data_IF_554019003373
#
_entry.id   IF_554019003373
#
_cell.length_a   1.000
_cell.length_b   1.000
_cell.length_c   1.000
_cell.angle_alpha   90.00
_cell.angle_beta   90.00
_cell.angle_gamma   90.00
#
_symmetry.space_group_name_H-M   'P 1'
#
loop_
_entity.id
_entity.type
_entity.pdbx_description
1 polymer ?
#
# COMPACT_ATOMS: atom_id res chain seq x y z
N UNK A 1 -4.71 40.31 -2.31
CA UNK A 1 -3.31 40.23 -1.47
C UNK A 1 -3.96 39.18 -0.48
N UNK A 2 -3.43 38.16 -0.46
CA UNK A 2 -3.50 37.04 0.33
C UNK A 2 -4.66 36.50 0.70
N UNK A 3 -4.35 35.36 0.77
CA UNK A 3 -4.04 34.05 1.02
C UNK A 3 -4.93 33.88 2.78
N UNK A 4 -5.28 32.16 2.47
CA UNK A 4 -4.41 31.03 3.45
C UNK A 4 -5.68 29.81 3.11
N UNK A 5 -4.54 29.05 2.39
CA UNK A 5 -4.84 27.44 2.03
C UNK A 5 -4.93 26.66 3.36
N UNK A 6 -6.00 25.98 3.28
CA UNK A 6 -6.37 25.07 4.59
C UNK A 6 -5.62 23.72 3.94
N UNK A 7 -4.85 23.15 4.64
CA UNK A 7 -3.96 21.61 4.21
C UNK A 7 -5.11 20.85 4.00
N UNK A 8 -5.04 20.46 2.70
CA UNK A 8 -5.78 19.39 2.37
C UNK A 8 -5.11 17.57 3.05
N UNK A 9 -5.33 17.17 4.24
CA UNK A 9 -4.45 15.74 4.31
C UNK A 9 -5.27 14.51 3.74
N UNK A 10 -4.96 14.05 2.34
CA UNK A 10 -5.11 13.28 1.96
C UNK A 10 -3.82 12.54 1.97
N UNK A 11 -4.37 11.31 2.99
CA UNK A 11 -3.08 10.11 2.84
C UNK A 11 -3.49 9.36 1.31
N UNK A 12 -2.40 8.88 1.29
CA UNK A 12 -1.60 7.97 0.08
C UNK A 12 -2.12 6.76 0.23
N UNK A 13 -3.36 6.43 -0.44
CA UNK A 13 -3.69 4.56 -0.49
C UNK A 13 -2.43 3.69 -1.20
N UNK A 14 -1.98 2.97 -0.69
CA UNK A 14 -1.19 1.95 -1.00
C UNK A 14 -1.58 1.37 -1.88
N UNK A 15 -1.16 1.53 -3.32
CA UNK A 15 -1.18 -0.03 -4.30
C UNK A 15 -0.10 -0.73 -4.30
N UNK A 16 -0.17 -1.92 -4.45
CA UNK A 16 0.73 -3.07 -4.86
C UNK A 16 1.57 -2.94 -5.68
N UNK A 17 2.78 -3.76 -5.74
CA UNK A 17 3.48 -3.05 -6.98
C UNK A 17 3.65 -5.14 -7.85
N UNK A 18 3.65 -4.76 -8.66
CA UNK A 18 3.99 -6.04 -10.37
C UNK A 18 5.25 -5.70 -10.53
N UNK A 19 5.37 -6.93 -11.67
CA UNK A 19 7.20 -7.37 -11.75
C UNK A 19 6.68 -7.97 -13.49
N UNK A 20 6.96 -7.50 -14.58
CA UNK A 20 6.69 -8.51 -15.80
C UNK A 20 8.72 -9.07 -15.83
N UNK A 21 8.19 -10.81 -16.30
CA UNK A 21 9.33 -11.27 -16.34
C UNK A 21 9.63 -11.16 -18.06
N UNK A 22 11.13 -10.95 -18.51
CA UNK A 22 11.81 -11.46 -19.46
C UNK A 22 13.08 -12.32 -19.96
N UNK A 23 13.51 -12.55 -21.20
CA UNK A 23 14.50 -13.69 -20.93
C UNK A 23 15.88 -13.00 -21.65
N UNK A 24 17.02 -13.27 -21.33
CA UNK A 24 18.37 -12.62 -21.68
C UNK A 24 19.10 -12.98 -22.73
N UNK A 25 19.23 -12.43 -23.78
CA UNK A 25 20.92 -12.50 -24.56
C UNK A 25 21.62 -11.47 -23.77
N UNK A 26 22.89 -11.56 -23.74
CA UNK A 26 23.61 -10.46 -23.04
C UNK A 26 24.08 -8.81 -24.44
N UNK A 27 24.12 -8.29 -23.81
CA UNK A 27 25.03 -6.78 -24.56
C UNK A 27 25.54 -5.83 -23.41
N UNK A 28 26.77 -5.97 -23.47
CA UNK A 28 27.88 -5.38 -22.76
C UNK A 28 27.36 -3.91 -21.86
N UNK A 29 27.92 -3.66 -20.95
CA UNK A 29 27.99 -2.35 -20.35
C UNK A 29 26.91 -1.99 -19.16
N UNK A 30 27.19 -1.95 -18.11
CA UNK A 30 27.01 -1.57 -16.68
C UNK A 30 27.42 -0.32 -16.43
N UNK A 31 26.39 0.92 -16.18
CA UNK A 31 26.47 2.43 -16.18
C UNK A 31 26.33 3.21 -16.66
N UNK A 32 25.51 4.15 -16.09
CA UNK A 32 25.24 5.84 -17.44
C UNK A 32 23.65 5.72 -17.91
N UNK A 33 22.51 6.56 -17.47
CA UNK A 33 21.48 7.50 -17.86
C UNK A 33 22.38 8.07 -19.31
N UNK A 34 22.87 7.68 -20.31
CA UNK A 34 22.17 8.15 -21.69
C UNK A 34 22.71 8.35 -22.67
N UNK A 35 20.96 8.14 -23.73
CA UNK A 35 21.28 7.75 -25.22
C UNK A 35 21.51 6.70 -26.02
N UNK A 36 21.46 6.72 -27.22
CA UNK A 36 20.19 6.19 -27.99
C UNK A 36 20.91 5.17 -28.75
N UNK A 37 20.11 3.88 -29.40
CA UNK A 37 20.46 3.34 -30.87
C UNK A 37 20.93 1.78 -30.17
N UNK A 38 19.84 0.93 -30.63
CA UNK A 38 20.18 -0.58 -30.43
C UNK A 38 18.79 -0.96 -29.36
N UNK A 39 18.00 -2.12 -30.32
CA UNK A 39 16.56 -2.65 -29.75
C UNK A 39 16.41 -2.02 -28.94
N UNK A 40 15.12 -1.37 -28.61
CA UNK A 40 15.21 -0.55 -27.24
C UNK A 40 14.57 -1.85 -26.56
N UNK A 41 14.61 -2.03 -25.00
CA UNK A 41 14.08 -2.44 -23.93
C UNK A 41 12.20 -2.06 -23.86
N UNK A 42 11.52 -2.40 -23.80
CA UNK A 42 10.30 -2.03 -23.92
C UNK A 42 10.37 -0.42 -23.40
N UNK A 43 9.28 0.46 -23.81
CA UNK A 43 9.34 1.85 -23.13
C UNK A 43 8.36 0.78 -21.97
N UNK A 44 8.11 2.29 -20.77
CA UNK A 44 7.33 1.53 -19.62
C UNK A 44 5.77 1.74 -19.83
N UNK A 45 5.48 1.26 -21.15
CA UNK A 45 4.15 1.37 -21.63
C UNK A 45 4.00 0.28 -22.39
N UNK A 46 2.42 -0.29 -22.53
CA UNK A 46 1.65 -1.12 -23.03
C UNK A 46 2.10 -0.86 -24.83
N UNK A 47 2.43 -0.38 -25.29
CA UNK A 47 2.60 0.05 -26.92
C UNK A 47 4.14 -0.83 -27.02
N UNK A 48 5.19 -0.71 -26.19
CA UNK A 48 6.66 -1.08 -26.01
C UNK A 48 5.93 -2.35 -25.79
N UNK A 49 5.29 -3.13 -24.87
CA UNK A 49 5.46 -4.34 -24.50
C UNK A 49 4.90 -5.01 -25.51
N UNK A 50 3.64 -4.50 -26.09
CA UNK A 50 2.80 -5.13 -27.60
C UNK A 50 4.35 -5.61 -28.89
N UNK A 51 4.91 -4.05 -28.93
CA UNK A 51 6.14 -4.23 -29.87
C UNK A 51 7.20 -5.10 -29.62
N UNK A 52 7.40 -5.77 -28.12
CA UNK A 52 8.47 -6.50 -27.60
C UNK A 52 7.87 -7.71 -28.43
N UNK A 53 6.20 -8.38 -27.97
CA UNK A 53 5.93 -9.44 -28.45
C UNK A 53 5.78 -9.59 -30.01
N UNK A 54 6.15 -8.53 -30.92
CA UNK A 54 6.13 -8.76 -32.24
C UNK A 54 7.06 -9.06 -32.86
N UNK A 55 8.37 -8.28 -31.87
CA UNK A 55 10.06 -8.61 -32.15
C UNK A 55 10.22 -10.22 -31.70
N UNK A 56 9.28 -10.71 -30.68
CA UNK A 56 9.81 -11.93 -30.24
C UNK A 56 8.70 -13.08 -31.33
N UNK A 57 8.01 -12.48 -31.96
CA UNK A 57 7.27 -13.36 -33.11
C UNK A 57 8.31 -13.61 -34.33
N UNK A 58 9.18 -12.65 -34.82
CA UNK A 58 10.20 -12.78 -35.56
C UNK A 58 11.34 -13.90 -35.22
N UNK A 59 11.92 -13.58 -34.12
CA UNK A 59 12.73 -14.82 -33.91
C UNK A 59 11.99 -16.04 -33.14
N UNK A 60 10.60 -16.01 -32.55
CA UNK A 60 9.78 -17.80 -32.25
C UNK A 60 8.89 -17.44 -32.82
N UNK A 61 8.35 -18.54 -33.70
CA UNK A 61 7.02 -18.84 -34.27
C UNK A 61 6.15 -18.78 -32.85
N UNK A 62 4.60 -18.23 -33.05
CA UNK A 62 3.70 -18.19 -32.39
C UNK A 62 4.03 -18.04 -31.05
N UNK A 63 5.33 -17.12 -30.59
CA UNK A 63 5.65 -16.36 -29.68
C UNK A 63 4.05 -15.29 -29.37
N UNK A 64 3.97 -15.59 -27.70
CA UNK A 64 2.86 -14.75 -26.87
C UNK A 64 3.33 -13.98 -25.94
N UNK A 65 2.46 -13.01 -25.33
CA UNK A 65 2.99 -12.16 -24.27
C UNK A 65 2.23 -12.12 -22.97
N UNK A 66 1.28 -13.12 -23.29
CA UNK A 66 -0.40 -13.43 -22.07
C UNK A 66 -0.67 -15.01 -22.41
N UNK A 67 -1.00 -15.29 -21.47
CA UNK A 67 -2.32 -16.83 -21.88
C UNK A 67 -3.44 -16.34 -22.40
N UNK A 68 -4.04 -15.23 -22.01
CA UNK A 68 -5.38 -14.98 -22.79
C UNK A 68 -5.51 -13.43 -22.40
N UNK A 69 -6.07 -12.71 -23.57
CA UNK A 69 -6.68 -11.47 -23.60
C UNK A 69 -7.51 -10.86 -21.86
N UNK A 70 -8.21 -11.45 -21.34
CA UNK A 70 -9.00 -11.66 -19.74
C UNK A 70 -7.94 -10.92 -19.22
N UNK A 71 -6.69 -11.57 -19.40
CA UNK A 71 -5.21 -11.63 -18.00
C UNK A 71 -4.61 -10.11 -18.29
N UNK A 72 -4.80 -9.85 -19.57
CA UNK A 72 -4.23 -8.26 -19.61
C UNK A 72 -5.62 -7.30 -19.22
N UNK A 73 -7.00 -7.20 -19.81
CA UNK A 73 -7.69 -7.00 -19.30
C UNK A 73 -7.61 -6.12 -17.59
N UNK A 74 -8.03 -7.91 -17.24
CA UNK A 74 -7.90 -7.43 -15.67
C UNK A 74 -6.38 -6.70 -15.03
N UNK A 75 -5.48 -7.06 -15.39
CA UNK A 75 -4.13 -6.51 -15.57
C UNK A 75 -4.39 -4.46 -15.44
N UNK A 76 -5.24 -3.98 -16.36
CA UNK A 76 -4.93 -2.81 -16.65
C UNK A 76 -6.41 -2.25 -15.89
N UNK A 77 -7.06 -2.91 -15.76
CA UNK A 77 -7.95 -2.60 -15.13
C UNK A 77 -7.69 -2.11 -13.16
N UNK A 78 -6.49 -3.53 -12.68
CA UNK A 78 -5.87 -3.16 -11.61
C UNK A 78 -4.80 -1.67 -11.74
N UNK A 79 -5.09 -1.32 -12.90
CA UNK A 79 -3.82 0.13 -13.09
C UNK A 79 -4.80 1.00 -13.07
N UNK A 80 -6.18 1.26 -13.27
CA UNK A 80 -6.70 2.36 -12.77
C UNK A 80 -7.21 2.97 -11.66
N UNK A 81 -7.71 4.18 -11.22
CA UNK A 81 -8.13 4.53 -10.09
C UNK A 81 -8.98 3.73 -9.87
N UNK A 82 -9.83 3.72 -10.18
CA UNK A 82 -11.31 2.49 -9.67
C UNK A 82 -11.49 1.69 -11.75
N UNK A 83 -12.05 0.55 -10.59
CA UNK A 83 -12.86 -0.26 -12.23
C UNK A 83 -14.09 0.23 -12.12
N UNK A 84 -15.28 -0.15 -12.09
CA UNK A 84 -16.63 0.03 -12.25
C UNK A 84 -17.45 1.04 -11.48
N UNK A 85 -17.11 1.01 -10.49
CA UNK A 85 -17.71 1.79 -9.14
C UNK A 85 -16.73 2.95 -8.73
N UNK A 86 -17.48 4.47 -8.82
CA UNK A 86 -16.96 5.52 -7.66
C UNK A 86 -16.80 5.20 -6.06
N UNK A 87 -16.35 5.88 -5.66
CA UNK A 87 -16.10 6.11 -4.10
C UNK A 87 -17.44 6.17 -3.71
N UNK A 88 -18.22 6.63 -3.98
CA UNK A 88 -19.55 7.01 -3.57
C UNK A 88 -20.63 5.84 -4.01
N UNK A 89 -19.89 4.63 -4.76
CA UNK A 89 -21.27 4.06 -4.93
C UNK A 89 -21.73 4.15 -6.09
N UNK A 90 -21.40 4.63 -7.45
CA UNK A 90 -22.40 4.66 -8.50
C UNK A 90 -21.33 3.99 -9.21
N UNK A 91 -22.08 3.65 -10.49
CA UNK A 91 -21.62 2.87 -11.61
C UNK A 91 -21.03 3.91 -12.35
N UNK A 92 -19.41 3.65 -12.86
CA UNK A 92 -19.09 4.52 -13.65
C UNK A 92 -17.95 3.37 -14.94
N UNK A 93 -18.95 2.63 -15.45
CA UNK A 93 -18.45 1.50 -16.27
C UNK A 93 -18.10 1.70 -17.26
N UNK A 94 -18.76 3.47 -17.88
CA UNK A 94 -18.88 3.39 -19.31
C UNK A 94 -17.58 4.55 -19.87
N UNK A 95 -16.48 4.75 -18.63
CA UNK A 95 -15.58 6.06 -19.02
C UNK A 95 -15.02 5.07 -19.69
N UNK A 96 -13.98 5.95 -20.54
CA UNK A 96 -13.18 5.99 -21.41
C UNK A 96 -12.02 4.93 -21.34
N UNK A 97 -11.12 5.11 -19.91
CA UNK A 97 -10.03 4.17 -19.28
C UNK A 97 -10.37 3.06 -19.51
N UNK A 98 -12.26 2.35 -19.44
CA UNK A 98 -12.06 0.94 -19.10
C UNK A 98 -12.26 0.96 -20.63
N UNK A 99 -12.94 1.34 -21.32
CA UNK A 99 -12.83 1.22 -23.29
C UNK A 99 -11.65 1.01 -23.60
N UNK A 100 -10.41 1.48 -23.25
CA UNK A 100 -8.82 1.96 -23.54
C UNK A 100 -8.47 0.83 -22.99
N UNK A 101 -8.88 0.10 -22.05
CA UNK A 101 -8.27 -1.32 -21.44
C UNK A 101 -8.64 -2.75 -22.02
N UNK A 102 -9.88 -2.61 -22.49
CA UNK A 102 -10.64 -3.32 -23.41
C UNK A 102 -9.78 -3.53 -24.89
N UNK A 103 -9.99 -2.17 -25.33
CA UNK A 103 -9.50 -1.75 -26.60
C UNK A 103 -7.55 -2.39 -26.75
N UNK A 104 -7.24 -2.25 -25.30
CA UNK A 104 -5.75 -2.86 -25.17
C UNK A 104 -5.68 -4.22 -25.46
N UNK A 105 -6.49 -5.15 -24.75
CA UNK A 105 -6.97 -6.28 -24.87
C UNK A 105 -7.17 -7.28 -25.88
N UNK A 106 -8.06 -6.46 -26.67
CA UNK A 106 -8.21 -6.42 -28.06
C UNK A 106 -7.58 -6.35 -28.62
N UNK A 107 -6.64 -5.75 -28.92
CA UNK A 107 -5.56 -5.50 -29.82
C UNK A 107 -4.56 -6.24 -29.39
N UNK A 108 -3.90 -6.82 -28.48
CA UNK A 108 -3.12 -8.26 -28.25
C UNK A 108 -3.62 -9.29 -28.57
N UNK A 109 -5.22 -9.32 -28.54
CA UNK A 109 -5.83 -10.84 -29.25
C UNK A 109 -6.04 -10.25 -30.74
N UNK A 110 -5.99 -9.51 -31.52
CA UNK A 110 -5.98 -9.22 -32.81
C UNK A 110 -4.78 -9.01 -33.39
N UNK A 111 -3.69 -9.04 -32.87
CA UNK A 111 -2.23 -8.55 -33.40
C UNK A 111 -1.85 -10.37 -32.94
N UNK A 112 -2.53 -11.23 -32.54
CA UNK A 112 -2.05 -12.88 -32.23
C UNK A 112 -1.00 -13.00 -31.12
N UNK A 113 -0.84 -11.73 -30.55
CA UNK A 113 0.15 -12.08 -29.27
C UNK A 113 -0.17 -12.87 -27.95
N UNK A 114 -2.24 -13.36 -28.00
CA UNK A 114 -2.50 -14.19 -26.79
C UNK A 114 -2.20 -15.49 -27.54
N UNK A 115 -2.54 -16.34 -26.18
CA UNK A 115 -2.13 -17.57 -26.27
C UNK A 115 -3.51 -18.09 -26.69
N UNK A 116 -4.75 -17.75 -26.39
CA UNK A 116 -5.96 -18.17 -26.47
C UNK A 116 -6.32 -19.03 -24.89
N UNK A 117 -5.38 -19.46 -24.07
CA UNK A 117 -5.79 -20.24 -23.18
C UNK A 117 -7.01 -20.29 -22.50
N UNK A 118 -7.77 -21.00 -22.63
CA UNK A 118 -9.14 -20.86 -21.23
C UNK A 118 -8.82 -20.66 -19.75
N UNK A 119 -9.36 -19.79 -19.63
CA UNK A 119 -9.12 -19.58 -17.99
C UNK A 119 -9.51 -20.99 -16.74
N UNK A 120 -8.85 -21.35 -15.70
CA UNK A 120 -8.67 -22.62 -15.07
C UNK A 120 -8.47 -24.02 -15.68
N UNK A 121 -7.88 -23.36 -17.20
CA UNK A 121 -7.56 -24.61 -18.01
C UNK A 121 -5.93 -24.95 -17.58
N UNK A 122 -5.40 -26.48 -17.86
CA UNK A 122 -3.88 -27.21 -17.49
C UNK A 122 -3.08 -25.90 -18.89
N UNK A 123 -4.15 -25.43 -19.67
CA UNK A 123 -3.33 -25.10 -21.24
C UNK A 123 -2.75 -23.39 -20.43
N UNK A 124 -3.03 -22.67 -19.18
CA UNK A 124 -2.69 -21.62 -18.74
C UNK A 124 -0.60 -22.00 -18.54
N UNK A 125 -0.57 -23.10 -18.00
CA UNK A 125 1.29 -23.90 -17.63
C UNK A 125 1.53 -24.07 -18.78
N UNK A 126 0.69 -24.87 -20.04
CA UNK A 126 1.17 -25.37 -21.13
C UNK A 126 2.00 -24.40 -22.12
N UNK A 127 1.48 -23.05 -21.89
CA UNK A 127 2.16 -21.93 -22.77
C UNK A 127 3.56 -21.87 -22.26
N UNK A 128 3.95 -21.63 -21.04
CA UNK A 128 5.19 -21.52 -20.35
C UNK A 128 6.05 -23.03 -20.86
N UNK A 129 5.69 -24.04 -20.39
CA UNK A 129 6.32 -25.26 -20.45
C UNK A 129 6.72 -25.35 -21.80
N UNK A 130 5.70 -24.91 -23.16
CA UNK A 130 5.86 -25.31 -24.05
C UNK A 130 6.94 -23.75 -24.43
N UNK A 131 7.45 -23.11 -23.87
CA UNK A 131 8.06 -21.85 -23.83
C UNK A 131 7.49 -20.60 -24.86
N UNK A 132 6.27 -21.17 -25.08
CA UNK A 132 5.63 -20.48 -26.14
C UNK A 132 5.59 -19.05 -25.76
N UNK A 133 5.36 -18.57 -24.13
CA UNK A 133 5.63 -17.44 -23.54
C UNK A 133 6.65 -17.05 -22.91
N UNK A 134 7.49 -16.93 -23.68
CA UNK A 134 8.77 -16.41 -22.98
C UNK A 134 8.91 -14.89 -22.16
N UNK A 135 8.00 -14.27 -22.05
CA UNK A 135 7.93 -12.88 -21.96
C UNK A 135 6.83 -13.11 -21.08
N UNK A 136 6.19 -12.32 -19.80
CA UNK A 136 4.60 -11.98 -19.40
C UNK A 136 4.60 -10.97 -18.01
N UNK A 137 3.46 -10.67 -17.86
CA UNK A 137 2.44 -9.88 -17.33
C UNK A 137 1.88 -10.52 -16.02
N UNK A 138 1.93 -9.93 -14.75
CA UNK A 138 1.03 -11.14 -13.76
C UNK A 138 1.62 -10.21 -12.46
N UNK A 139 0.62 -10.72 -11.86
CA UNK A 139 0.65 -10.74 -10.12
C UNK A 139 1.90 -10.91 -9.85
N UNK A 140 2.17 -10.57 -8.60
CA UNK A 140 3.77 -10.92 -7.77
C UNK A 140 3.85 -12.54 -7.56
N UNK A 141 2.77 -13.47 -7.25
CA UNK A 141 2.54 -14.34 -7.25
C UNK A 141 2.77 -15.40 -8.68
N UNK A 142 2.12 -15.21 -9.58
CA UNK A 142 1.90 -15.80 -11.22
C UNK A 142 3.83 -15.28 -11.34
N UNK A 143 4.28 -13.67 -11.95
CA UNK A 143 5.14 -13.51 -12.27
C UNK A 143 6.34 -14.36 -11.48
N UNK A 144 6.61 -14.69 -9.74
CA UNK A 144 7.59 -14.94 -9.16
C UNK A 144 7.64 -17.34 -9.18
N UNK A 145 6.44 -17.49 -9.09
CA UNK A 145 6.16 -19.05 -8.36
C UNK A 145 5.75 -19.11 -10.04
N UNK A 146 5.18 -18.87 -10.85
CA UNK A 146 4.39 -19.47 -11.96
C UNK A 146 5.94 -20.13 -13.06
N UNK A 147 6.15 -19.13 -13.61
CA UNK A 147 7.56 -19.54 -14.34
C UNK A 147 8.06 -20.40 -13.68
N UNK A 148 9.08 -20.57 -12.52
CA UNK A 148 9.54 -21.15 -11.75
C UNK A 148 9.32 -22.62 -11.98
N UNK A 149 7.87 -22.83 -11.38
CA UNK A 149 7.11 -24.36 -11.56
C UNK A 149 7.16 -24.69 -13.05
N UNK A 150 6.58 -23.93 -13.90
CA UNK A 150 6.22 -24.34 -14.99
C UNK A 150 7.49 -24.27 -16.31
N UNK A 151 8.74 -23.42 -15.89
CA UNK A 151 10.01 -23.69 -16.79
C UNK A 151 10.62 -23.88 -16.13
N UNK A 152 11.34 -25.17 -15.05
CA UNK A 152 12.26 -24.70 -14.04
C UNK A 152 13.59 -25.24 -15.24
N UNK A 153 13.80 -25.93 -16.38
CA UNK A 153 14.47 -26.17 -16.95
C UNK A 153 15.56 -24.48 -17.51
N UNK A 154 14.65 -23.44 -17.40
CA UNK A 154 15.18 -22.13 -17.84
C UNK A 154 15.20 -21.48 -16.71
N UNK A 155 15.78 -21.88 -15.71
CA UNK A 155 16.49 -21.23 -14.26
C UNK A 155 17.38 -20.43 -15.26
N UNK A 156 18.09 -19.25 -14.24
CA UNK A 156 18.77 -17.95 -14.92
C UNK A 156 18.27 -17.37 -15.95
N UNK A 157 17.91 -17.84 -16.76
CA UNK A 157 17.47 -16.93 -18.30
C UNK A 157 16.43 -16.21 -17.97
N UNK A 158 15.37 -16.04 -16.80
CA UNK A 158 14.55 -15.06 -16.43
C UNK A 158 14.80 -14.01 -16.01
N UNK A 159 14.57 -12.55 -15.96
CA UNK A 159 14.92 -11.68 -15.36
C UNK A 159 13.25 -10.80 -14.99
N UNK A 160 13.25 -10.16 -13.84
CA UNK A 160 12.02 -9.46 -13.17
C UNK A 160 12.06 -7.90 -13.90
N UNK A 161 11.47 -7.29 -14.25
CA UNK A 161 11.02 -5.80 -14.85
C UNK A 161 10.17 -5.37 -14.03
N UNK A 162 9.90 -4.18 -14.74
CA UNK A 162 8.79 -3.03 -14.15
C UNK A 162 7.76 -3.40 -15.11
N UNK A 163 6.11 -3.80 -14.71
CA UNK A 163 5.01 -3.58 -15.96
C UNK A 163 5.07 -2.64 -16.55
N UNK A 164 4.46 -2.72 -18.06
CA UNK A 164 3.68 -1.17 -18.92
C UNK A 164 2.80 -0.86 -18.12
N UNK A 165 2.75 0.51 -17.91
CA UNK A 165 1.77 1.20 -17.45
C UNK A 165 1.41 1.50 -16.23
N UNK A 166 2.68 0.45 -15.24
CA UNK A 166 2.75 0.71 -14.01
C UNK A 166 2.12 -0.64 -12.88
N UNK A 167 2.62 -0.01 -11.65
CA UNK A 167 2.02 -0.67 -11.12
C UNK A 167 -0.01 -1.20 -11.09
N UNK A 168 -0.20 -2.21 -10.71
CA UNK A 168 -1.80 -2.54 -10.78
C UNK A 168 -2.13 -3.04 -9.26
N UNK A 169 -3.27 -3.56 -9.28
CA UNK A 169 -4.01 -4.25 -8.07
C UNK A 169 -4.93 -5.39 -8.72
N UNK A 170 -4.44 -6.55 -8.57
CA UNK A 170 -5.34 -7.55 -8.94
C UNK A 170 -6.07 -8.10 -7.99
N UNK A 171 -6.09 -7.97 -6.37
CA UNK A 171 -6.51 -8.28 -5.43
C UNK A 171 -5.41 -9.62 -5.04
N UNK A 172 -6.13 -10.12 -4.37
CA UNK A 172 -5.57 -11.44 -3.23
C UNK A 172 -6.99 -12.39 -2.56
N UNK A 173 -6.15 -13.16 -1.59
CA UNK A 173 -6.75 -14.21 -1.17
C UNK A 173 -7.13 -13.53 0.51
N UNK A 174 -8.52 -13.72 1.14
CA UNK A 174 -9.04 -13.22 2.10
C UNK A 174 -9.31 -14.84 2.77
N UNK A 175 -9.18 -14.94 4.19
CA UNK A 175 -9.60 -15.56 5.11
C UNK A 175 -10.80 -15.10 5.80
N UNK A 176 -11.81 -15.79 5.90
CA UNK A 176 -13.00 -15.30 6.46
C UNK A 176 -13.70 -16.35 7.65
N UNK A 177 -14.07 -16.38 8.52
CA UNK A 177 -14.81 -16.85 9.45
C UNK A 177 -16.12 -16.96 9.40
N UNK A 178 -17.10 -17.91 9.28
CA UNK A 178 -18.53 -18.03 8.44
C UNK A 178 -19.13 -17.83 10.01
N UNK A 179 -20.39 -17.55 10.03
CA UNK A 179 -21.04 -17.16 11.00
C UNK A 179 -21.34 -18.29 11.86
N UNK A 180 -21.68 -19.65 11.19
CA UNK A 180 -21.85 -20.95 11.43
C UNK A 180 -20.44 -21.77 12.50
N UNK A 181 -19.37 -20.80 12.26
CA UNK A 181 -18.19 -21.88 12.54
C UNK A 181 -18.92 -22.01 14.52
N UNK A 182 -18.50 -23.13 14.52
CA UNK A 182 -18.64 -23.57 16.22
C UNK A 182 -17.91 -23.42 16.56
N UNK A 183 -16.95 -22.63 16.68
CA UNK A 183 -15.46 -22.23 17.39
C UNK A 183 -14.94 -21.38 16.88
N UNK A 184 -15.31 -19.75 16.74
CA UNK A 184 -15.05 -18.67 16.12
C UNK A 184 -13.77 -18.13 16.58
N UNK A 185 -13.81 -18.63 18.02
CA UNK A 185 -12.54 -17.93 18.83
C UNK A 185 -11.12 -18.79 18.39
N UNK A 186 -11.17 -20.16 18.54
CA UNK A 186 -10.08 -20.57 17.92
C UNK A 186 -9.46 -20.83 16.78
N UNK A 187 -10.55 -20.63 15.40
CA UNK A 187 -10.49 -20.41 14.08
C UNK A 187 -9.87 -18.51 13.92
N UNK A 188 -9.94 -18.09 14.64
CA UNK A 188 -9.37 -16.77 14.97
C UNK A 188 -7.92 -16.85 15.28
N UNK A 189 -8.09 -17.19 16.31
CA UNK A 189 -6.44 -17.43 16.89
C UNK A 189 -5.50 -18.53 15.89
N UNK A 190 -6.13 -18.76 15.37
CA UNK A 190 -5.51 -19.71 13.74
C UNK A 190 -5.06 -19.17 12.60
N UNK A 191 -6.47 -18.66 12.13
CA UNK A 191 -5.67 -17.31 11.23
C UNK A 191 -4.94 -16.27 11.83
N UNK A 192 -4.77 -15.77 12.66
CA UNK A 192 -3.97 -14.61 13.43
C UNK A 192 -2.27 -15.36 13.32
N UNK A 193 -2.51 -16.40 13.50
CA UNK A 193 -0.79 -17.49 13.97
C UNK A 193 -0.41 -17.19 12.60
N UNK A 194 -1.40 -18.05 11.45
CA UNK A 194 -1.24 -18.20 10.37
C UNK A 194 -0.99 -17.07 9.09
N UNK A 195 -1.45 -15.83 9.54
CA UNK A 195 -1.17 -14.73 9.08
C UNK A 195 -0.48 -13.64 9.46
N UNK A 196 0.98 -14.22 10.75
CA UNK A 196 2.01 -14.09 11.37
C UNK A 196 3.03 -13.36 10.49
N UNK A 197 3.73 -12.49 10.65
CA UNK A 197 4.90 -11.98 10.15
C UNK A 197 5.91 -12.75 10.06
N UNK A 198 6.26 -13.63 10.55
CA UNK A 198 7.00 -14.58 10.47
C UNK A 198 6.68 -16.08 9.68
N UNK A 199 5.03 -16.39 9.97
CA UNK A 199 4.46 -17.36 8.89
C UNK A 199 4.56 -16.73 7.80
N UNK A 200 4.44 -15.67 7.36
CA UNK A 200 4.01 -15.46 5.88
C UNK A 200 5.67 -15.08 5.52
N UNK A 201 6.28 -14.91 5.94
CA UNK A 201 8.04 -14.89 5.41
C UNK A 201 8.05 -16.74 4.57
N UNK A 202 7.73 -17.20 5.57
CA UNK A 202 7.69 -19.00 5.83
C UNK A 202 6.81 -19.43 4.34
N UNK A 203 5.73 -19.22 4.24
CA UNK A 203 4.80 -19.40 3.17
C UNK A 203 5.47 -18.49 1.92
N UNK A 204 6.27 -17.57 1.83
CA UNK A 204 6.54 -16.59 0.89
C UNK A 204 7.90 -17.45 0.24
N UNK A 205 9.22 -17.71 0.91
CA UNK A 205 10.20 -18.50 0.90
C UNK A 205 9.75 -20.34 0.31
N UNK A 206 8.84 -21.03 0.70
CA UNK A 206 8.56 -21.80 0.38
C UNK A 206 7.34 -22.18 -0.79
N UNK A 207 6.72 -20.94 -1.07
CA UNK A 207 5.28 -20.98 -2.09
C UNK A 207 5.59 -19.87 -2.76
N UNK A 208 6.32 -18.87 -2.72
CA UNK A 208 6.63 -17.71 -3.13
C UNK A 208 5.08 -16.77 -3.44
N UNK A 209 4.56 -17.35 -2.25
CA UNK A 209 3.19 -16.53 -1.80
C UNK A 209 3.21 -14.99 -1.09
N UNK A 210 3.20 -13.90 -1.65
CA UNK A 210 3.79 -12.93 -1.68
C UNK A 210 3.01 -12.16 -0.23
N UNK A 211 3.54 -12.12 1.23
CA UNK A 211 3.16 -11.17 2.15
C UNK A 211 2.25 -9.88 1.86
N UNK A 212 1.18 -10.04 3.05
CA UNK A 212 0.01 -8.97 2.66
C UNK A 212 0.60 -8.02 4.64
N UNK A 213 1.80 -8.30 5.43
CA UNK A 213 2.34 -7.58 6.39
C UNK A 213 3.69 -7.02 5.98
N UNK A 214 3.60 -5.54 6.17
CA UNK A 214 4.63 -4.83 6.02
C UNK A 214 5.88 -5.38 6.87
N UNK A 215 5.72 -5.93 8.06
CA UNK A 215 6.87 -6.22 8.73
C UNK A 215 7.38 -7.32 8.23
N UNK A 216 6.39 -8.19 7.22
CA UNK A 216 7.87 -9.12 6.64
C UNK A 216 8.68 -8.88 6.01
N UNK A 217 8.56 -7.50 5.12
CA UNK A 217 9.71 -7.29 3.96
C UNK A 217 11.01 -6.63 4.84
N UNK A 218 11.15 -6.45 6.03
CA UNK A 218 12.29 -6.23 6.97
C UNK A 218 13.48 -7.34 7.35
N UNK A 219 12.52 -8.85 7.15
CA UNK A 219 13.06 -10.06 7.29
C UNK A 219 14.43 -9.94 6.01
N UNK A 220 15.26 -10.48 6.45
CA UNK A 220 16.56 -10.69 5.69
C UNK A 220 16.00 -11.64 4.81
N UNK A 221 15.52 -12.62 5.15
CA UNK A 221 14.58 -13.57 3.42
C UNK A 221 14.16 -13.03 2.47
N UNK A 222 13.65 -11.76 2.56
CA UNK A 222 12.88 -11.19 1.90
C UNK A 222 13.52 -10.26 0.64
N UNK A 223 14.95 -10.54 1.05
CA UNK A 223 16.24 -10.01 0.03
C UNK A 223 16.87 -11.13 -0.47
N UNK A 224 16.59 -12.15 -0.53
CA UNK A 224 17.55 -13.58 -0.73
C UNK A 224 17.39 -13.46 -2.40
N UNK A 225 18.49 -13.38 -3.26
CA UNK A 225 18.71 -13.74 -4.41
C UNK A 225 18.18 -15.08 -4.92
N UNK A 226 16.99 -14.92 -6.20
CA UNK A 226 16.22 -16.04 -6.66
C UNK A 226 17.05 -16.46 -8.03
N UNK A 227 17.70 -17.50 -7.74
CA UNK A 227 18.89 -18.33 -9.28
C UNK A 227 17.50 -18.43 -10.40
N UNK A 228 16.77 -18.74 -10.17
CA UNK A 228 15.44 -19.04 -11.19
C UNK A 228 15.44 -17.51 -12.06
N UNK A 229 15.33 -16.34 -11.32
CA UNK A 229 15.85 -14.96 -11.82
C UNK A 229 17.29 -14.26 -12.38
N UNK A 230 18.23 -15.13 -12.51
CA UNK A 230 19.29 -14.82 -12.76
C UNK A 230 19.96 -13.93 -11.31
N UNK A 231 19.60 -14.57 -9.85
CA UNK A 231 20.24 -13.85 -8.71
C UNK A 231 19.89 -12.90 -8.14
N UNK A 232 18.54 -12.13 -9.61
CA UNK A 232 18.06 -11.03 -8.52
C UNK A 232 17.61 -10.79 -7.16
N UNK A 233 17.31 -10.05 -6.31
CA UNK A 233 16.52 -9.79 -5.52
C UNK A 233 15.06 -9.10 -6.27
N UNK A 234 14.33 -9.82 -6.08
CA UNK A 234 12.65 -9.89 -6.64
C UNK A 234 11.60 -9.13 -5.92
N UNK A 235 12.05 -8.88 -4.56
CA UNK A 235 11.00 -7.97 -3.91
C UNK A 235 11.70 -7.01 -3.45
N UNK A 236 12.75 -6.39 -2.41
CA UNK A 236 13.46 -5.67 -1.99
C UNK A 236 14.48 -4.84 -2.56
N UNK A 237 14.74 -5.02 -4.04
CA UNK A 237 15.38 -4.01 -4.89
C UNK A 237 15.36 -2.98 -4.22
N UNK A 238 16.20 -2.20 -3.59
CA UNK A 238 16.24 -0.70 -3.14
C UNK A 238 16.20 0.20 -4.51
N UNK A 239 16.52 -0.30 -5.80
CA UNK A 239 16.27 0.72 -7.04
C UNK A 239 14.69 0.36 -7.37
N UNK A 240 13.90 -0.68 -7.14
CA UNK A 240 12.89 -1.45 -7.51
C UNK A 240 11.70 -1.48 -6.70
N UNK A 241 11.84 -0.62 -5.40
CA UNK A 241 10.99 -0.72 -4.10
C UNK A 241 9.29 -1.33 -4.71
N UNK A 242 9.05 -1.80 -4.07
CA UNK A 242 7.62 -2.45 -4.24
C UNK A 242 6.68 -0.96 -3.41
N UNK A 243 5.53 -0.68 -3.82
CA UNK A 243 4.70 0.56 -3.31
C UNK A 243 4.60 0.23 -1.51
N UNK A 244 4.46 -0.83 -1.54
CA UNK A 244 3.86 -1.26 0.26
C UNK A 244 5.54 -1.41 0.92
N UNK A 245 6.36 -1.54 0.05
CA UNK A 245 7.80 -1.35 0.67
C UNK A 245 8.49 0.26 0.83
N UNK A 246 8.08 0.75 0.18
CA UNK A 246 7.87 2.17 -0.36
C UNK A 246 7.84 2.95 0.56
N UNK A 247 6.02 3.04 0.79
CA UNK A 247 5.06 3.47 2.02
C UNK A 247 5.71 3.36 3.29
N UNK A 248 6.24 1.70 3.57
CA UNK A 248 6.99 1.59 4.62
C UNK A 248 8.13 2.09 4.88
N UNK A 249 9.31 2.64 3.82
CA UNK A 249 10.87 2.90 4.20
C UNK A 249 10.37 4.45 4.43
N UNK A 250 8.96 5.44 3.57
CA UNK A 250 8.16 6.64 3.73
C UNK A 250 8.21 6.28 5.72
N UNK A 251 6.98 5.71 6.26
CA UNK A 251 6.84 5.33 7.29
C UNK A 251 8.27 5.45 8.31
N UNK A 252 9.10 4.76 7.79
CA UNK A 252 10.45 4.91 8.73
C UNK A 252 11.35 5.89 8.70
N UNK A 253 11.14 6.47 7.75
CA UNK A 253 11.64 7.65 7.81
C UNK A 253 10.84 8.78 9.07
N UNK A 254 9.45 8.72 8.41
CA UNK A 254 8.94 9.30 9.61
C UNK A 254 8.00 7.95 10.46
N UNK A 255 9.33 7.31 11.35
CA UNK A 255 9.40 7.05 12.58
C UNK A 255 8.87 8.00 13.48
N UNK A 256 7.37 8.57 14.11
CA UNK A 256 7.25 9.17 15.56
C UNK A 256 8.53 8.88 16.30
N UNK A 257 9.25 9.97 16.48
CA UNK A 257 10.51 9.88 17.77
C UNK A 257 9.70 10.15 18.30
N UNK A 258 8.56 9.34 19.66
CA UNK A 258 8.57 9.17 20.60
C UNK A 258 8.77 10.05 21.76
N UNK A 259 10.21 10.53 21.68
CA UNK A 259 10.79 11.68 22.50
C UNK A 259 10.74 12.93 21.61
N UNK A 260 10.71 13.11 20.69
CA UNK A 260 10.14 14.26 20.15
C UNK A 260 8.83 14.76 20.31
N UNK A 261 7.76 14.14 20.13
CA UNK A 261 6.51 13.68 20.68
C UNK A 261 5.81 14.06 21.84
N UNK A 262 6.71 13.43 22.43
CA UNK A 262 6.48 13.66 24.43
C UNK A 262 7.25 15.15 24.72
N UNK A 263 8.29 16.01 23.73
CA UNK A 263 8.71 17.01 24.45
C UNK A 263 8.15 17.92 23.39
N UNK A 264 7.31 17.85 22.13
CA UNK A 264 6.35 18.84 21.72
C UNK A 264 4.98 18.48 22.94
N UNK A 265 4.43 17.70 23.69
CA UNK A 265 3.60 17.50 24.10
C UNK A 265 3.44 18.61 25.57
N UNK A 266 5.06 17.79 25.83
CA UNK A 266 5.32 18.47 27.58
C UNK A 266 5.49 20.05 27.38
N UNK A 267 5.96 20.95 25.91
CA UNK A 267 6.46 21.83 25.46
C UNK A 267 4.90 22.89 25.45
N UNK A 268 4.10 22.10 25.02
CA UNK A 268 2.82 22.60 24.57
C UNK A 268 1.55 22.96 26.08
N UNK A 269 2.07 21.76 26.97
CA UNK A 269 1.48 22.23 28.18
C UNK A 269 1.95 23.19 29.42
N UNK A 270 3.11 24.04 29.12
CA UNK A 270 3.83 24.79 30.20
C UNK A 270 3.09 26.11 29.87
N UNK A 271 2.77 26.43 28.58
CA UNK A 271 2.11 28.03 28.55
C UNK A 271 0.41 27.82 29.11
N UNK A 272 -0.31 26.48 29.15
CA UNK A 272 -1.19 26.29 29.68
C UNK A 272 -1.18 26.30 31.69
N UNK A 273 -0.15 25.76 32.16
CA UNK A 273 0.52 25.80 33.22
C UNK A 273 0.85 27.15 33.79
N UNK A 274 0.88 28.17 33.47
CA UNK A 274 1.66 29.29 33.17
C UNK A 274 0.36 30.43 33.43
N UNK A 275 -1.09 29.84 32.36
CA UNK A 275 -1.96 30.93 32.40
C UNK A 275 -2.74 30.15 33.59
N UNK A 276 -2.61 28.90 34.26
CA UNK A 276 -3.08 28.40 35.26
C UNK A 276 -2.53 29.16 36.53
N UNK A 277 -0.99 29.16 36.59
CA UNK A 277 -0.65 29.48 38.15
C UNK A 277 -0.63 31.48 38.01
N UNK A 278 -0.76 32.10 36.87
CA UNK A 278 -1.56 33.34 36.79
C UNK A 278 -2.77 33.57 37.39
N UNK A 279 -3.68 32.96 36.81
CA UNK A 279 -5.06 32.80 37.01
C UNK A 279 -5.47 32.18 38.48
N UNK A 280 -4.66 31.47 39.22
CA UNK A 280 -4.66 30.88 40.71
C UNK A 280 -4.21 31.70 41.35
N UNK A 281 -3.16 32.83 40.85
CA UNK A 281 -3.40 34.06 41.73
C UNK A 281 -4.11 35.00 42.32
N UNK A 282 -4.63 35.55 40.90
CA UNK A 282 -6.04 36.26 41.51
C UNK A 282 -7.10 35.56 41.58
N UNK A 283 -7.41 34.27 41.54
CA UNK A 283 -8.97 33.60 42.18
C UNK A 283 -8.29 33.87 43.64
N UNK A 284 -7.17 34.07 44.42
CA UNK A 284 -6.95 33.43 45.60
C UNK A 284 -7.00 34.72 46.68
N UNK A 285 -6.91 35.61 45.58
CA UNK A 285 -6.97 37.60 45.87
C UNK A 285 -8.46 37.57 45.92
N UNK A 286 -8.84 37.12 45.11
CA UNK A 286 -10.05 37.84 44.93
C UNK A 286 -11.37 37.31 46.09
N UNK A 287 -10.83 35.79 46.31
CA UNK A 287 -11.29 35.19 47.63
C UNK A 287 -10.91 35.76 49.03
N UNK A 288 -9.68 36.28 49.12
CA UNK A 288 -8.93 36.97 50.08
C UNK A 288 -10.09 38.07 50.01
N UNK A 289 -10.00 39.14 49.31
CA UNK A 289 -10.87 40.01 49.07
C UNK A 289 -12.38 40.60 49.68
N UNK A 290 -13.04 39.26 49.21
CA UNK A 290 -14.49 38.90 49.85
C UNK A 290 -14.65 38.85 51.01
N UNK A 291 -13.84 38.35 52.03
CA UNK A 291 -13.62 37.74 53.41
C UNK A 291 -13.72 39.33 54.15
N UNK A 292 -12.84 39.93 53.51
CA UNK A 292 -12.68 41.31 53.94
C UNK A 292 -14.71 42.28 53.82
N UNK A 293 -15.06 41.87 53.22
CA UNK A 293 -16.16 43.09 52.91
C UNK A 293 -17.48 42.97 53.73
N UNK A 294 -17.14 41.86 54.65
CA UNK A 294 -18.61 41.43 55.78
C UNK A 294 -18.56 42.66 56.78
N UNK A 295 -18.02 43.60 57.45
CA UNK A 295 -17.84 43.70 58.74
C UNK A 295 -17.41 45.42 58.83
N UNK A 296 -18.74 45.70 58.61
CA UNK A 296 -18.92 47.08 58.16
C UNK A 296 -21.24 47.44 58.01
N UNK A 297 -21.88 46.64 59.22
CA UNK A 297 -22.99 46.82 58.97
C UNK A 297 -23.38 45.69 60.22
N UNK A 298 -23.26 46.05 61.81
CA UNK A 298 -24.37 45.61 62.60
C UNK A 298 -24.41 46.67 63.75
N UNK A 299 -25.11 47.77 62.76
CA UNK A 299 -25.78 48.85 63.93
C UNK A 299 -26.10 48.46 65.21
N UNK A 300 -24.87 48.44 66.58
CA UNK A 300 -25.34 48.04 67.68
C UNK A 300 -26.51 48.89 68.20
N UNK A 301 -27.72 48.36 68.41
CA UNK A 301 -28.78 49.38 69.46
C UNK A 301 -28.41 49.18 70.87
N UNK A 302 -28.27 50.15 71.62
CA UNK A 302 -28.22 50.28 73.21
C UNK A 302 -28.90 49.98 73.67
N UNK A 303 -29.34 49.15 75.13
CA UNK A 303 -30.14 49.05 75.82
C UNK A 303 -30.42 50.32 76.48
N UNK A 304 -31.79 50.83 76.66
CA UNK A 304 -32.60 51.98 77.37
C UNK A 304 -33.35 51.30 78.62
N UNK A 305 -32.96 51.68 80.01
CA UNK A 305 -33.05 50.76 80.82
C UNK A 305 -35.09 51.34 81.56
N UNK A 306 -35.19 50.57 81.89
CA UNK A 306 -36.31 50.80 83.02
C UNK A 306 -36.65 51.73 83.98
N UNK A 307 -37.41 52.65 84.04
CA UNK A 307 -38.20 53.31 85.07
C UNK A 307 -39.54 52.24 85.34
N UNK A 308 -39.29 52.15 86.85
CA UNK A 308 -40.80 51.95 87.21
C UNK A 308 -41.50 52.93 87.67
N UNK A 309 -42.96 52.54 87.92
CA UNK A 309 -43.78 52.99 89.10
C UNK A 309 -44.33 54.34 88.93
N UNK A 310 -45.44 54.57 88.21
CA UNK A 310 -46.63 54.40 89.45
C UNK A 310 -47.70 55.09 88.99
N UNK A 311 -49.07 54.70 88.78
CA UNK A 311 -50.40 55.80 89.23
C UNK A 311 -51.56 54.52 89.09
N UNK A 312 -51.87 53.48 89.55
CA UNK A 312 -53.21 54.03 90.42
C UNK A 312 -52.45 53.09 92.00
#
# INVERSE_FOLDING_TARGET
MHHARGPDDRVPHGHRAHRAVLPHRPVSGSRDHHRPGGAGRPGPDWDGFIALGKELQKSRERAVICPNIRHVWSIRLGQLASEFMTEDGRYAGDRDELREAFELAYRIGRDGLSAGAPEGSTDLYGVITSGRQPVGIGAVWWGLAFPESAAPKTEGKWRVADPPGGACDVGGSFLAITKYSKNPEAAYKFITWLQSPENQVKAFTEMSLFPSSPRSFTRPEMREPRPFYGGQRTINDPGKVTLQVAVQQLNGLYTTDQSMVIAGALMSVIPLIGVFLIGSRHFIANLAAGSMKFRRSTRVVPPFDAQSSHLR
#
